data_IF_038994001734
#
_entry.id   IF_038994001734
#
_cell.length_a   1.000
_cell.length_b   1.000
_cell.length_c   1.000
_cell.angle_alpha   90.00
_cell.angle_beta   90.00
_cell.angle_gamma   90.00
#
_symmetry.space_group_name_H-M   'P 1'
#
loop_
_entity.id
_entity.type
_entity.pdbx_description
1 polymer ?
#
# COMPACT_ATOMS: atom_id res chain seq x y z
N UNK A 1 45.79 -7.39 -68.52
CA UNK A 1 46.23 -8.49 -68.16
C UNK A 1 47.79 -8.31 -67.13
N UNK A 2 47.62 -7.53 -65.98
CA UNK A 2 48.98 -7.64 -64.83
C UNK A 2 48.34 -8.03 -63.45
N UNK A 3 49.23 -9.02 -63.19
CA UNK A 3 48.86 -9.87 -61.73
C UNK A 3 48.62 -9.05 -60.65
N UNK A 4 47.89 -9.69 -59.81
CA UNK A 4 48.21 -9.65 -58.44
C UNK A 4 48.56 -9.47 -57.34
N UNK A 5 48.60 -8.44 -57.01
CA UNK A 5 49.57 -7.77 -55.35
C UNK A 5 48.64 -8.58 -54.32
N UNK A 6 48.80 -9.78 -53.55
CA UNK A 6 48.33 -10.37 -52.49
C UNK A 6 49.21 -9.76 -51.22
N UNK A 7 49.00 -8.90 -50.17
CA UNK A 7 49.33 -8.75 -49.24
C UNK A 7 49.05 -7.66 -47.98
N UNK A 8 47.70 -8.08 -47.33
CA UNK A 8 47.23 -7.38 -46.12
C UNK A 8 46.61 -8.40 -45.54
N UNK A 9 47.55 -8.90 -44.73
CA UNK A 9 46.94 -9.53 -42.94
C UNK A 9 46.95 -8.52 -41.85
N UNK A 10 45.74 -7.76 -41.74
CA UNK A 10 45.58 -7.06 -40.91
C UNK A 10 44.57 -6.70 -40.34
N UNK A 11 43.40 -7.46 -39.66
CA UNK A 11 42.82 -6.77 -38.86
C UNK A 11 42.07 -8.09 -38.28
N UNK A 12 42.29 -9.03 -37.43
CA UNK A 12 41.71 -9.83 -36.10
C UNK A 12 41.68 -9.10 -35.22
N UNK A 13 40.35 -9.18 -34.37
CA UNK A 13 40.24 -9.10 -32.56
C UNK A 13 39.93 -7.41 -32.48
N UNK A 14 38.25 -6.76 -32.89
CA UNK A 14 38.25 -6.31 -31.57
C UNK A 14 37.23 -6.88 -30.54
N UNK A 15 37.97 -7.56 -30.15
CA UNK A 15 37.23 -7.83 -28.62
C UNK A 15 36.56 -6.85 -28.03
N UNK A 16 35.52 -7.40 -27.53
CA UNK A 16 34.20 -6.18 -26.51
C UNK A 16 35.30 -6.16 -25.50
N UNK A 17 35.45 -4.91 -25.23
CA UNK A 17 35.86 -4.50 -24.05
C UNK A 17 34.26 -4.54 -23.00
N UNK A 18 33.92 -5.86 -22.88
CA UNK A 18 32.83 -5.34 -20.90
C UNK A 18 33.49 -4.37 -20.47
N UNK A 19 33.20 -3.09 -20.73
CA UNK A 19 33.40 -2.01 -19.85
C UNK A 19 33.03 -2.88 -18.69
N UNK A 20 33.67 -2.70 -17.41
CA UNK A 20 33.62 -2.73 -16.15
C UNK A 20 32.40 -1.68 -15.87
N UNK A 21 31.15 -2.50 -15.01
CA UNK A 21 30.24 -1.89 -14.82
C UNK A 21 30.38 -0.61 -13.63
N UNK A 22 29.94 0.84 -14.35
CA UNK A 22 30.61 2.06 -13.59
C UNK A 22 29.96 1.95 -12.30
N UNK A 23 30.90 2.31 -10.84
CA UNK A 23 29.77 2.85 -9.51
C UNK A 23 29.02 3.95 -9.48
N UNK A 24 29.02 4.47 -11.13
CA UNK A 24 27.94 5.47 -11.32
C UNK A 24 26.52 5.19 -11.77
N UNK A 25 26.14 4.14 -11.93
CA UNK A 25 25.20 3.39 -12.08
C UNK A 25 24.34 3.04 -10.55
N UNK A 26 25.45 3.87 -9.61
CA UNK A 26 24.24 3.57 -8.68
C UNK A 26 23.48 4.37 -8.59
N UNK A 27 22.36 3.42 -8.60
CA UNK A 27 21.03 3.65 -7.88
C UNK A 27 20.37 5.83 -8.64
N UNK A 28 20.21 5.58 -9.88
CA UNK A 28 19.54 6.92 -10.45
C UNK A 28 18.61 7.28 -9.09
N UNK A 29 18.70 8.15 -8.89
CA UNK A 29 18.02 8.97 -7.42
C UNK A 29 16.50 8.84 -8.27
N UNK A 30 16.08 9.99 -9.05
CA UNK A 30 15.22 9.99 -9.79
C UNK A 30 14.11 8.70 -10.43
N UNK A 31 15.19 7.09 -10.66
CA UNK A 31 14.14 6.07 -10.55
C UNK A 31 13.66 5.61 -9.05
N UNK A 32 14.42 5.78 -7.97
CA UNK A 32 14.43 5.34 -6.51
C UNK A 32 13.14 6.54 -6.34
N UNK A 33 13.18 7.98 -6.22
CA UNK A 33 11.87 8.79 -6.07
C UNK A 33 10.99 8.18 -6.73
N UNK A 34 10.97 7.43 -8.25
CA UNK A 34 9.61 7.31 -8.73
C UNK A 34 9.08 5.81 -8.42
N UNK A 35 10.18 5.09 -7.53
CA UNK A 35 9.88 3.63 -6.91
C UNK A 35 9.22 3.89 -5.70
N UNK A 36 9.99 4.92 -5.20
CA UNK A 36 9.01 5.08 -3.64
C UNK A 36 7.97 6.00 -3.99
N UNK A 37 7.53 6.62 -5.24
CA UNK A 37 6.38 7.40 -5.61
C UNK A 37 5.32 5.96 -5.43
N UNK A 38 5.71 5.20 -6.32
CA UNK A 38 4.90 4.08 -6.87
C UNK A 38 4.59 3.44 -5.76
N UNK A 39 5.34 3.17 -4.39
CA UNK A 39 5.06 2.37 -3.69
C UNK A 39 4.00 3.11 -2.23
N UNK A 40 4.44 4.52 -2.29
CA UNK A 40 3.20 5.29 -1.52
C UNK A 40 1.87 5.35 -2.33
N UNK A 41 1.79 5.28 -3.64
CA UNK A 41 0.39 5.19 -4.27
C UNK A 41 -0.41 3.77 -3.91
N UNK A 42 0.64 2.80 -3.95
CA UNK A 42 0.02 1.30 -3.62
C UNK A 42 -0.46 1.01 -2.44
N UNK A 43 0.38 1.89 -1.62
CA UNK A 43 -0.09 1.45 -0.21
C UNK A 43 -1.45 2.53 0.46
N UNK A 44 -1.57 3.34 -0.16
CA UNK A 44 -2.64 4.46 0.00
C UNK A 44 -3.88 4.04 -0.83
N UNK A 45 -3.45 3.26 -2.16
CA UNK A 45 -4.84 2.50 -2.17
C UNK A 45 -5.39 1.16 -1.89
N UNK A 46 -4.31 0.44 -1.29
CA UNK A 46 -4.46 -0.40 -0.42
C UNK A 46 -5.29 0.30 0.66
N UNK A 47 -4.72 1.39 1.47
CA UNK A 47 -5.83 1.56 2.40
C UNK A 47 -7.31 2.65 2.27
N UNK A 48 -7.11 2.99 1.34
CA UNK A 48 -8.16 3.59 0.86
C UNK A 48 -9.09 2.21 0.28
N UNK A 49 -9.14 1.42 -0.14
CA UNK A 49 -9.27 0.26 -0.54
C UNK A 49 -10.33 -0.39 0.84
N UNK A 50 -9.24 -0.65 2.14
CA UNK A 50 -9.60 -0.95 3.27
C UNK A 50 -11.03 -0.16 3.39
N UNK A 51 -11.51 1.83 3.31
CA UNK A 51 -12.67 2.03 3.35
C UNK A 51 -13.90 1.88 3.00
N UNK A 52 -14.20 1.43 1.91
CA UNK A 52 -15.11 0.63 1.55
C UNK A 52 -15.44 -0.37 1.13
N UNK A 53 -15.13 -1.24 1.97
CA UNK A 53 -15.84 -2.77 3.03
C UNK A 53 -16.65 -1.69 4.18
N UNK A 54 -18.01 -2.90 3.88
CA UNK A 54 -18.51 -3.09 5.22
C UNK A 54 -17.99 -2.93 6.34
N UNK A 55 -18.40 -1.75 7.56
CA UNK A 55 -17.66 -1.91 8.88
C UNK A 55 -19.25 -2.06 9.65
N UNK A 56 -18.76 -2.16 11.12
CA UNK A 56 -19.75 -2.27 12.09
C UNK A 56 -18.81 -1.73 13.15
N UNK A 57 -19.96 -1.07 14.24
CA UNK A 57 -19.49 -0.31 15.51
C UNK A 57 -19.76 -1.24 16.77
N UNK A 58 -18.79 -1.60 17.36
CA UNK A 58 -19.15 -2.59 18.70
C UNK A 58 -19.16 -1.56 19.85
N UNK A 59 -19.95 -2.11 20.75
CA UNK A 59 -20.28 -1.22 21.84
C UNK A 59 -20.11 -2.49 23.25
N UNK A 60 -18.86 -2.33 23.98
CA UNK A 60 -18.67 -3.20 24.64
C UNK A 60 -18.87 -2.32 26.23
N UNK A 61 -19.80 -2.99 27.15
CA UNK A 61 -19.95 -2.43 28.72
C UNK A 61 -19.11 -3.75 29.27
N UNK A 62 -19.26 -3.74 30.69
CA UNK A 62 -18.83 -4.62 31.72
C UNK A 62 -20.12 -5.85 31.66
N UNK A 63 -20.96 -5.74 31.11
CA UNK A 63 -22.55 -6.54 31.35
C UNK A 63 -22.81 -7.06 29.90
N UNK A 64 -22.77 -6.08 28.57
CA UNK A 64 -23.61 -5.97 27.57
C UNK A 64 -22.28 -6.18 26.41
N UNK A 65 -22.48 -6.58 25.35
CA UNK A 65 -21.65 -6.05 23.51
C UNK A 65 -22.47 -5.97 22.88
N UNK A 66 -22.91 -4.96 22.23
CA UNK A 66 -24.11 -4.24 21.27
C UNK A 66 -23.46 -4.45 19.98
N UNK A 67 -24.30 -4.31 18.96
CA UNK A 67 -23.33 -4.21 17.33
C UNK A 67 -24.22 -3.41 16.82
N UNK A 68 -23.40 -2.27 16.16
CA UNK A 68 -24.48 -1.15 15.56
C UNK A 68 -23.94 -1.17 14.11
N UNK A 69 -24.94 -1.35 13.08
CA UNK A 69 -24.42 -1.33 11.43
C UNK A 69 -25.47 -2.94 11.09
N UNK A 70 -25.30 -2.91 9.82
CA UNK A 70 -23.83 -2.77 8.89
C UNK A 70 -23.66 -1.30 8.58
N UNK A 71 -22.63 -0.32 8.23
CA UNK A 71 -22.23 0.86 7.92
C UNK A 71 -21.55 0.41 6.32
N UNK A 72 -21.72 1.29 5.34
CA UNK A 72 -21.57 1.25 3.97
C UNK A 72 -20.09 0.94 3.74
N UNK A 73 -19.54 2.15 4.37
CA UNK A 73 -17.96 2.32 4.62
C UNK A 73 -17.49 2.57 6.01
N UNK A 74 -16.02 3.24 6.59
CA UNK A 74 -15.40 3.32 7.46
C UNK A 74 -15.68 4.57 8.11
N UNK A 75 -16.11 5.77 7.01
CA UNK A 75 -16.33 7.04 7.37
C UNK A 75 -17.39 6.90 8.04
N UNK A 76 -18.61 6.31 7.34
CA UNK A 76 -20.08 6.07 7.85
C UNK A 76 -20.22 5.79 9.87
N UNK A 77 -19.52 4.62 9.54
CA UNK A 77 -19.20 3.82 10.81
C UNK A 77 -18.03 4.90 11.63
N UNK A 78 -17.05 5.65 11.62
CA UNK A 78 -16.35 6.31 12.57
C UNK A 78 -17.62 7.73 12.71
N UNK A 79 -18.54 8.72 12.33
CA UNK A 79 -19.29 9.16 12.39
C UNK A 79 -20.60 8.39 13.36
N UNK A 80 -20.85 7.36 13.44
CA UNK A 80 -21.41 6.76 14.30
C UNK A 80 -20.73 6.31 15.44
N UNK A 81 -19.43 5.93 15.54
CA UNK A 81 -18.78 5.51 16.43
C UNK A 81 -18.25 7.22 17.22
N UNK A 82 -18.57 8.09 16.64
CA UNK A 82 -17.90 9.35 17.14
C UNK A 82 -19.60 9.74 18.09
N UNK A 83 -20.58 9.70 17.46
CA UNK A 83 -21.98 10.08 18.11
C UNK A 83 -22.21 9.22 19.27
N UNK A 84 -21.61 7.76 19.38
CA UNK A 84 -21.59 6.89 20.61
C UNK A 84 -20.15 7.43 21.63
N UNK A 85 -19.43 7.91 21.40
CA UNK A 85 -18.35 8.53 22.02
C UNK A 85 -18.81 9.69 23.02
N UNK A 86 -19.21 10.55 22.29
CA UNK A 86 -19.96 11.61 22.81
C UNK A 86 -21.43 11.54 24.15
N UNK A 87 -21.86 10.66 23.33
CA UNK A 87 -22.53 10.35 24.63
C UNK A 87 -22.15 9.47 25.88
N UNK A 88 -21.09 8.09 25.71
CA UNK A 88 -20.45 7.90 26.41
C UNK A 88 -19.57 9.06 27.29
N UNK A 89 -19.41 9.95 27.11
CA UNK A 89 -18.41 10.81 27.95
C UNK A 89 -19.77 11.51 28.68
N UNK A 90 -21.16 11.39 28.78
CA UNK A 90 -22.40 11.89 29.74
C UNK A 90 -22.49 10.77 31.02
N UNK A 91 -21.77 9.51 30.47
CA UNK A 91 -22.40 8.47 31.23
C UNK A 91 -21.45 8.39 32.27
N UNK A 92 -21.47 8.07 33.68
CA UNK A 92 -20.67 7.43 35.16
C UNK A 92 -19.58 6.62 34.44
N UNK A 93 -18.79 6.47 35.29
CA UNK A 93 -17.27 6.40 34.75
C UNK A 93 -17.32 4.67 34.59
N UNK A 94 -17.98 4.23 35.67
CA UNK A 94 -18.55 2.83 35.46
C UNK A 94 -19.26 2.18 34.66
N UNK A 95 -19.91 2.93 34.19
CA UNK A 95 -20.97 3.05 32.85
C UNK A 95 -20.55 3.05 31.56
N UNK A 96 -19.28 3.45 31.38
CA UNK A 96 -18.93 3.93 30.10
C UNK A 96 -18.51 2.67 29.04
N UNK A 97 -18.95 2.63 27.96
CA UNK A 97 -18.83 1.90 27.01
C UNK A 97 -17.14 2.10 26.32
N UNK A 98 -16.86 0.81 26.41
CA UNK A 98 -15.33 0.61 25.01
C UNK A 98 -16.13 0.60 23.64
N UNK A 99 -15.92 1.37 22.87
CA UNK A 99 -16.47 1.57 21.39
C UNK A 99 -15.61 0.98 20.31
N UNK A 100 -15.92 0.56 19.17
CA UNK A 100 -14.78 -0.23 18.39
C UNK A 100 -15.57 0.11 17.42
N UNK A 101 -14.79 0.23 16.38
CA UNK A 101 -14.71 0.45 14.79
C UNK A 101 -14.26 -1.03 13.99
N UNK A 102 -15.33 -1.86 13.25
CA UNK A 102 -14.43 -2.78 12.80
C UNK A 102 -14.81 -3.15 11.68
N UNK A 103 -14.03 -3.50 10.67
CA UNK A 103 -14.94 -4.13 9.39
C UNK A 103 -15.37 -5.70 9.26
N UNK A 104 -16.57 -5.66 8.27
CA UNK A 104 -17.10 -7.02 8.04
C UNK A 104 -16.15 -7.52 7.22
N UNK A 105 -15.71 -9.05 7.24
CA UNK A 105 -15.01 -9.71 6.59
C UNK A 105 -16.34 -9.85 5.37
N UNK A 106 -15.96 -9.46 4.30
CA UNK A 106 -16.14 -9.76 3.28
C UNK A 106 -16.69 -11.13 2.99
N UNK A 107 -17.70 -11.83 2.32
CA UNK A 107 -17.38 -13.34 1.76
C UNK A 107 -16.48 -13.60 1.04
N UNK A 108 -15.62 -14.30 0.80
CA UNK A 108 -14.32 -15.13 0.26
C UNK A 108 -15.25 -14.98 -1.30
N UNK A 109 -14.69 -14.02 -2.36
CA UNK A 109 -15.01 -14.39 -3.45
C UNK A 109 -15.12 -16.00 -3.75
N UNK A 110 -16.07 -16.74 -4.24
CA UNK A 110 -16.21 -18.08 -4.27
C UNK A 110 -15.59 -18.34 -5.92
#
# INVERSE_FOLDING_TARGET
MTPPNADDPGHLERRGELRPPNPQDALDPAAFESGMARLVEILVADEVAQLDHLHIVILRSSLTTQFVGPFPDAIAAACAAEVEIQTNEQLAEEDRLCITVAPLLSPSPS
#
